data_IF_129517384341
#
_entry.id   IF_129517384341
#
_cell.length_a   1.000
_cell.length_b   1.000
_cell.length_c   1.000
_cell.angle_alpha   90.00
_cell.angle_beta   90.00
_cell.angle_gamma   90.00
#
_symmetry.space_group_name_H-M   'P 1'
#
loop_
_entity.id
_entity.type
_entity.pdbx_description
1 polymer ?
#
# COMPACT_ATOMS: atom_id res chain seq x y z
N UNK A 1 -12.49 -12.94 0.62
CA UNK A 1 -12.14 -12.74 -0.83
C UNK A 1 -10.79 -13.89 -1.23
N UNK A 2 -11.43 -15.21 -1.81
CA UNK A 2 -10.13 -15.69 -2.00
C UNK A 2 -9.48 -14.85 -3.11
N UNK A 3 -8.10 -14.29 -3.30
CA UNK A 3 -7.94 -13.92 -4.56
C UNK A 3 -7.28 -14.62 -5.62
N UNK A 4 -7.76 -15.09 -6.95
CA UNK A 4 -7.28 -15.95 -7.33
C UNK A 4 -6.02 -14.74 -8.27
N UNK A 5 -4.79 -15.41 -7.25
CA UNK A 5 -3.33 -15.02 -7.72
C UNK A 5 -3.48 -14.85 -9.08
N UNK A 6 -3.29 -13.81 -10.03
CA UNK A 6 -2.96 -13.56 -11.11
C UNK A 6 -1.91 -13.99 -11.83
N UNK A 7 -0.76 -14.64 -11.56
CA UNK A 7 0.20 -15.21 -11.26
C UNK A 7 -0.20 -16.54 -11.90
N UNK A 8 -0.98 -17.37 -11.96
CA UNK A 8 -1.55 -18.67 -12.73
C UNK A 8 -2.26 -18.03 -13.81
N UNK A 9 -2.63 -16.85 -14.21
CA UNK A 9 -3.38 -16.50 -15.54
C UNK A 9 -1.80 -16.59 -16.46
N UNK A 10 -2.21 -17.38 -17.77
CA UNK A 10 -0.83 -17.56 -18.81
C UNK A 10 -1.32 -16.56 -19.82
N UNK A 11 -0.07 -15.64 -20.11
CA UNK A 11 -0.16 -14.54 -21.18
C UNK A 11 -0.95 -15.19 -22.35
N UNK A 12 -2.70 -14.15 -22.93
CA UNK A 12 -3.38 -14.20 -24.20
C UNK A 12 -2.24 -14.58 -25.64
N UNK A 13 -2.70 -15.90 -25.83
CA UNK A 13 -2.50 -15.75 -27.82
C UNK A 13 -2.89 -14.62 -28.32
N UNK A 14 -2.60 -14.19 -29.74
CA UNK A 14 -3.23 -13.04 -30.34
C UNK A 14 -4.80 -13.35 -30.68
N UNK A 15 -4.95 -15.04 -31.01
CA UNK A 15 -6.34 -16.03 -31.47
C UNK A 15 -7.59 -15.74 -29.96
N UNK A 16 -6.67 -15.77 -29.28
CA UNK A 16 -7.26 -15.75 -27.48
C UNK A 16 -7.49 -14.05 -27.45
N UNK A 17 -6.95 -13.14 -27.72
CA UNK A 17 -7.23 -11.78 -27.56
C UNK A 17 -8.69 -11.88 -28.91
N UNK A 18 -8.52 -11.73 -29.97
CA UNK A 18 -9.38 -11.84 -30.95
C UNK A 18 -10.77 -12.63 -30.31
N UNK A 19 -10.54 -13.99 -29.82
CA UNK A 19 -11.93 -14.20 -30.03
C UNK A 19 -12.70 -13.73 -28.23
N UNK A 20 -11.96 -12.88 -27.41
CA UNK A 20 -12.37 -12.42 -26.17
C UNK A 20 -13.35 -11.25 -27.13
N UNK A 21 -12.66 -10.38 -27.98
CA UNK A 21 -12.97 -8.97 -28.00
C UNK A 21 -14.22 -9.44 -29.64
N UNK A 22 -14.40 -10.91 -29.88
CA UNK A 22 -15.38 -11.59 -30.76
C UNK A 22 -16.30 -11.34 -30.35
N UNK A 23 -16.39 -12.02 -28.68
CA UNK A 23 -16.96 -12.96 -28.33
C UNK A 23 -18.35 -11.91 -27.26
N UNK A 24 -19.07 -11.03 -27.86
CA UNK A 24 -20.42 -10.49 -27.67
C UNK A 24 -21.45 -10.63 -26.70
N UNK A 25 -21.31 -11.35 -25.80
CA UNK A 25 -22.36 -11.69 -24.93
C UNK A 25 -21.68 -11.86 -23.66
N UNK A 26 -22.15 -10.68 -22.75
CA UNK A 26 -22.29 -10.38 -21.65
C UNK A 26 -21.09 -10.89 -20.76
N UNK A 27 -19.90 -9.40 -20.31
CA UNK A 27 -19.69 -9.52 -19.11
C UNK A 27 -20.60 -9.33 -18.05
N UNK A 28 -20.34 -10.54 -17.12
CA UNK A 28 -22.06 -10.48 -15.79
C UNK A 28 -21.82 -8.98 -15.52
N UNK A 29 -23.13 -8.45 -14.97
CA UNK A 29 -22.79 -7.22 -14.29
C UNK A 29 -22.33 -7.31 -13.26
N UNK A 30 -20.73 -6.02 -13.94
CA UNK A 30 -19.76 -5.97 -12.66
C UNK A 30 -20.31 -5.33 -11.52
N UNK A 31 -19.52 -5.01 -10.32
CA UNK A 31 -19.77 -4.61 -9.09
C UNK A 31 -18.71 -3.46 -9.30
N UNK A 32 -18.81 -2.34 -8.77
CA UNK A 32 -17.54 -1.42 -8.06
C UNK A 32 -16.66 -2.06 -7.42
N UNK A 33 -17.16 -2.21 -6.06
CA UNK A 33 -16.79 -3.44 -4.64
C UNK A 33 -15.61 -4.69 -5.28
N UNK A 34 -16.05 -5.52 -6.38
CA UNK A 34 -15.09 -6.50 -6.85
C UNK A 34 -14.43 -5.78 -7.40
N UNK A 35 -14.07 -4.70 -8.17
CA UNK A 35 -13.38 -4.05 -9.10
C UNK A 35 -12.54 -3.34 -8.05
N UNK A 36 -13.12 -2.55 -7.32
CA UNK A 36 -11.92 -1.56 -6.41
C UNK A 36 -11.04 -2.31 -5.33
N UNK A 37 -9.45 -2.13 -5.40
CA UNK A 37 -7.98 -2.23 -4.90
C UNK A 37 -7.85 -3.27 -6.11
N UNK A 38 -8.21 -3.79 -7.29
CA UNK A 38 -7.53 -4.50 -8.08
C UNK A 38 -6.42 -4.11 -8.65
N UNK A 39 -5.63 -5.15 -9.58
CA UNK A 39 -4.67 -4.25 -10.53
C UNK A 39 -4.62 -4.78 -11.49
N UNK A 40 -4.03 -4.02 -12.57
CA UNK A 40 -4.64 -4.41 -13.91
C UNK A 40 -3.27 -4.14 -15.27
N UNK A 41 -3.24 -4.62 -16.08
CA UNK A 41 -2.12 -4.17 -16.79
C UNK A 41 -3.17 -3.90 -18.55
N UNK A 42 -2.75 -2.66 -19.10
CA UNK A 42 -3.64 -2.16 -19.94
C UNK A 42 -2.48 -1.96 -21.27
N UNK A 43 -3.44 -3.10 -22.57
CA UNK A 43 -2.89 -3.11 -23.65
C UNK A 43 -3.86 -3.29 -25.12
N UNK A 44 -3.38 -3.22 -25.60
CA UNK A 44 -3.98 -2.92 -27.10
C UNK A 44 -4.62 -4.73 -27.86
N UNK A 45 -5.01 -4.95 -28.22
CA UNK A 45 -5.64 -6.09 -29.47
C UNK A 45 -4.42 -7.03 -30.16
N UNK A 46 -3.59 -6.22 -30.52
CA UNK A 46 -2.31 -6.53 -30.88
C UNK A 46 -1.28 -7.02 -30.03
N UNK A 47 -1.27 -6.78 -28.95
CA UNK A 47 -0.38 -7.53 -27.57
C UNK A 47 0.35 -6.29 -27.32
N UNK A 48 0.00 -5.07 -27.76
CA UNK A 48 1.28 -3.66 -27.50
C UNK A 48 0.49 -3.08 -26.06
N UNK A 49 1.90 -3.45 -24.70
CA UNK A 49 1.55 -3.01 -23.71
C UNK A 49 1.96 -1.68 -23.63
N UNK A 50 0.59 -0.67 -23.03
CA UNK A 50 0.21 0.67 -22.88
C UNK A 50 0.84 1.15 -21.30
N UNK A 51 0.14 0.00 -20.87
CA UNK A 51 0.43 0.85 -18.95
C UNK A 51 0.69 -0.96 -18.34
N UNK A 52 2.08 -1.10 -17.55
CA UNK A 52 2.25 -2.60 -17.18
C UNK A 52 1.55 -2.80 -15.88
N UNK A 53 1.14 -1.61 -15.12
CA UNK A 53 0.38 -1.54 -14.10
C UNK A 53 -0.31 -0.55 -14.03
N UNK A 54 -2.02 -0.53 -13.43
CA UNK A 54 -2.85 0.33 -12.95
C UNK A 54 -3.78 -0.64 -12.12
N UNK A 55 -4.04 0.97 -11.19
CA UNK A 55 -4.96 0.09 -9.90
C UNK A 55 -6.30 0.47 -10.34
N UNK A 56 -7.39 0.06 -10.17
CA UNK A 56 -8.44 0.34 -9.87
C UNK A 56 -8.85 0.69 -8.93
N UNK A 57 -8.23 2.51 -8.27
CA UNK A 57 -8.31 2.22 -6.92
C UNK A 57 -9.08 2.83 -6.19
N UNK A 58 -9.89 3.01 -4.76
CA UNK A 58 -10.98 3.06 -4.38
C UNK A 58 -11.52 4.57 -4.75
N UNK A 59 -13.09 4.72 -4.46
CA UNK A 59 -13.75 6.28 -5.54
C UNK A 59 -13.69 6.61 -6.49
N UNK A 60 -13.47 5.09 -7.75
CA UNK A 60 -13.60 5.61 -8.77
C UNK A 60 -11.94 6.27 -9.58
N UNK A 61 -11.06 6.15 -8.84
CA UNK A 61 -9.42 6.74 -8.96
C UNK A 61 -8.88 6.04 -9.53
N UNK A 62 -8.35 6.20 -11.24
CA UNK A 62 -7.20 4.82 -11.76
C UNK A 62 -6.13 5.41 -10.90
N UNK A 63 -5.41 4.15 -9.86
CA UNK A 63 -4.14 4.38 -9.97
C UNK A 63 -2.48 3.86 -10.72
N UNK A 64 -1.69 4.48 -10.14
CA UNK A 64 -0.68 4.39 -10.96
C UNK A 64 -0.18 4.68 -12.55
N UNK A 65 -1.48 5.78 -12.99
CA UNK A 65 -1.83 6.11 -13.96
C UNK A 65 -1.50 7.94 -14.32
N UNK A 66 -0.89 8.49 -14.83
CA UNK A 66 -0.67 9.92 -14.90
C UNK A 66 -1.44 10.36 -16.42
N UNK A 67 -2.04 10.34 -16.92
CA UNK A 67 -3.18 10.45 -17.75
C UNK A 67 -4.20 11.05 -18.18
N UNK A 68 -4.28 12.25 -18.77
CA UNK A 68 -5.49 12.79 -18.62
C UNK A 68 -6.89 12.14 -19.05
N UNK A 69 -6.55 11.25 -20.00
CA UNK A 69 -7.81 10.55 -20.42
C UNK A 69 -7.97 9.13 -19.68
N UNK A 70 -7.52 9.02 -18.48
CA UNK A 70 -7.13 7.90 -17.63
C UNK A 70 -7.15 8.05 -16.60
N UNK A 71 -8.22 8.93 -15.72
CA UNK A 71 -8.78 9.30 -14.63
C UNK A 71 -8.95 8.91 -13.28
N UNK A 72 -10.24 8.62 -14.02
CA UNK A 72 -11.54 7.84 -13.17
C UNK A 72 -11.95 6.31 -13.98
N UNK A 73 -12.22 6.05 -12.91
CA UNK A 73 -13.03 4.75 -12.97
C UNK A 73 -14.61 4.55 -12.80
N UNK A 74 -15.44 3.83 -13.54
CA UNK A 74 -16.75 3.41 -12.61
C UNK A 74 -17.12 2.00 -13.51
N UNK A 75 -18.59 1.94 -12.43
CA UNK A 75 -19.41 0.85 -13.33
C UNK A 75 -20.41 1.47 -13.50
N UNK A 76 -21.02 1.53 -14.82
CA UNK A 76 -22.09 1.96 -15.54
C UNK A 76 -22.72 0.94 -16.35
N UNK A 77 -24.06 0.45 -15.74
CA UNK A 77 -25.14 -0.55 -16.40
C UNK A 77 -24.05 -1.82 -16.51
N UNK A 78 -23.98 -2.18 -15.50
CA UNK A 78 -22.89 -3.50 -15.14
C UNK A 78 -21.68 -3.12 -16.06
N UNK A 79 -20.95 -2.68 -16.80
CA UNK A 79 -19.71 -1.96 -17.19
C UNK A 79 -18.53 -1.09 -16.80
N UNK A 80 -17.46 -2.05 -16.77
CA UNK A 80 -16.71 -1.10 -16.51
C UNK A 80 -16.32 0.01 -17.49
N UNK A 81 -16.39 1.46 -16.95
CA UNK A 81 -15.84 2.62 -17.93
C UNK A 81 -14.32 3.23 -17.43
N UNK A 82 -13.22 3.41 -18.33
CA UNK A 82 -12.40 5.08 -17.76
C UNK A 82 -13.07 6.00 -17.81
N UNK A 83 -12.93 6.55 -17.38
CA UNK A 83 -13.39 8.02 -17.91
C UNK A 83 -11.78 9.38 -17.92
N UNK A 84 -11.82 10.29 -18.52
CA UNK A 84 -11.16 11.43 -18.48
C UNK A 84 -11.18 11.88 -16.97
N UNK A 85 -10.08 13.19 -17.26
CA UNK A 85 -10.38 14.37 -15.98
C UNK A 85 -11.50 15.04 -15.92
N UNK A 86 -12.50 14.82 -16.69
CA UNK A 86 -13.80 15.71 -16.81
C UNK A 86 -14.83 14.73 -16.74
N UNK A 87 -14.60 13.72 -16.42
CA UNK A 87 -15.51 11.93 -16.02
C UNK A 87 -16.18 11.89 -17.69
N UNK A 88 -16.05 12.20 -18.71
CA UNK A 88 -16.33 11.55 -20.00
C UNK A 88 -16.01 10.08 -20.27
N UNK A 89 -16.99 9.06 -20.81
CA UNK A 89 -15.95 7.84 -21.12
C UNK A 89 -14.91 8.35 -21.98
N UNK A 90 -14.27 7.53 -21.62
CA UNK A 90 -12.78 7.34 -22.68
C UNK A 90 -12.53 5.85 -23.04
N UNK A 91 -12.87 4.90 -22.21
CA UNK A 91 -13.14 3.13 -22.46
C UNK A 91 -14.24 2.85 -21.82
N UNK A 92 -14.70 2.19 -22.25
CA UNK A 92 -16.02 0.86 -22.12
C UNK A 92 -15.80 -0.24 -22.38
N UNK A 93 -15.54 -1.16 -21.47
CA UNK A 93 -15.04 -2.55 -21.39
C UNK A 93 -16.79 -3.26 -21.30
N UNK A 94 -16.74 -4.04 -22.56
CA UNK A 94 -18.08 -4.80 -23.34
C UNK A 94 -17.82 -6.44 -23.16
N UNK A 95 -16.72 -6.73 -23.19
CA UNK A 95 -16.52 -7.91 -23.02
C UNK A 95 -15.84 -8.60 -22.03
N UNK A 96 -15.85 -9.35 -22.04
CA UNK A 96 -14.99 -10.37 -20.33
C UNK A 96 -14.61 -11.65 -20.41
N UNK A 97 -13.56 -11.81 -19.98
CA UNK A 97 -12.92 -13.76 -19.41
C UNK A 97 -13.06 -13.92 -18.38
N UNK A 98 -13.92 -14.61 -18.07
CA UNK A 98 -14.02 -15.20 -16.21
C UNK A 98 -12.91 -16.36 -16.44
N UNK A 99 -12.53 -17.05 -15.07
CA UNK A 99 -11.74 -17.82 -14.82
C UNK A 99 -12.02 -17.97 -13.16
N UNK A 100 -12.81 -19.18 -12.63
CA UNK A 100 -13.11 -19.59 -11.27
C UNK A 100 -14.06 -18.27 -10.69
N UNK A 101 -15.28 -17.56 -11.76
CA UNK A 101 -16.30 -16.64 -10.96
C UNK A 101 -15.06 -15.68 -10.86
N UNK A 102 -13.78 -15.17 -10.82
CA UNK A 102 -13.48 -14.21 -11.36
C UNK A 102 -13.17 -13.30 -12.59
N UNK A 103 -13.15 -11.93 -12.43
CA UNK A 103 -13.06 -11.14 -14.19
C UNK A 103 -11.30 -11.04 -14.19
N UNK A 104 -11.10 -11.52 -15.17
CA UNK A 104 -9.28 -11.93 -15.29
C UNK A 104 -9.24 -11.18 -16.29
N UNK A 105 -10.23 -11.04 -17.83
CA UNK A 105 -9.52 -9.66 -18.57
C UNK A 105 -10.97 -9.21 -18.87
N UNK A 106 -10.27 -7.67 -19.46
CA UNK A 106 -11.42 -6.89 -19.85
C UNK A 106 -11.44 -6.69 -21.40
N UNK A 107 -12.39 -6.61 -22.46
CA UNK A 107 -12.04 -6.04 -23.43
C UNK A 107 -13.12 -4.60 -23.84
N UNK A 108 -12.53 -3.80 -24.47
CA UNK A 108 -13.43 -2.60 -24.86
C UNK A 108 -12.99 -1.78 -25.97
N UNK A 109 -13.85 -1.04 -26.98
CA UNK A 109 -13.32 0.06 -28.17
C UNK A 109 -13.23 1.30 -27.46
N UNK A 110 -12.37 1.61 -28.10
CA UNK A 110 -12.02 2.86 -27.45
C UNK A 110 -11.26 3.81 -28.31
N UNK A 111 -11.17 4.88 -27.96
CA UNK A 111 -10.06 6.25 -28.67
C UNK A 111 -9.55 6.84 -27.89
N UNK A 112 -8.22 6.36 -27.51
CA UNK A 112 -7.56 7.04 -27.06
C UNK A 112 -5.97 8.07 -27.41
N UNK A 113 -6.22 9.08 -27.61
CA UNK A 113 -5.22 9.60 -28.10
C UNK A 113 -5.16 10.05 -29.13
N UNK A 114 -5.99 9.93 -29.65
CA UNK A 114 -6.72 9.67 -31.25
C UNK A 114 -6.00 8.14 -31.67
N UNK A 115 -6.36 7.49 -31.12
CA UNK A 115 -5.82 6.54 -31.71
C UNK A 115 -6.80 5.67 -31.12
N UNK A 116 -8.05 5.21 -32.56
CA UNK A 116 -9.23 3.97 -32.55
C UNK A 116 -8.50 2.55 -32.13
N UNK A 117 -8.95 1.62 -31.12
CA UNK A 117 -8.61 0.49 -31.26
C UNK A 117 -9.65 -0.21 -30.09
N UNK A 118 -9.12 -1.44 -29.97
CA UNK A 118 -9.71 -2.47 -28.68
C UNK A 118 -8.34 -2.49 -28.07
N UNK A 119 -8.75 -1.98 -26.82
CA UNK A 119 -8.31 -2.03 -25.43
C UNK A 119 -8.44 -3.02 -24.34
N UNK A 120 -7.15 -3.75 -24.17
CA UNK A 120 -7.64 -5.17 -23.20
C UNK A 120 -6.72 -4.96 -21.87
N UNK A 121 -7.62 -5.17 -21.09
CA UNK A 121 -7.51 -4.90 -19.49
C UNK A 121 -6.69 -6.48 -18.77
N UNK A 122 -5.87 -7.07 -18.41
CA UNK A 122 -5.72 -7.82 -18.22
C UNK A 122 -5.46 -8.04 -15.90
N UNK A 123 -6.08 -9.06 -15.72
CA UNK A 123 -5.76 -8.99 -14.08
C UNK A 123 -4.57 -9.22 -13.88
N UNK A 124 -3.82 -8.70 -12.95
CA UNK A 124 -2.38 -8.69 -12.63
C UNK A 124 -2.39 -8.64 -11.42
N UNK A 125 -1.25 -9.33 -10.89
CA UNK A 125 -0.66 -9.00 -9.63
C UNK A 125 0.37 -7.86 -9.27
N UNK A 126 0.75 -7.55 -8.18
CA UNK A 126 2.27 -6.75 -8.07
C UNK A 126 3.42 -7.69 -8.67
N UNK A 127 4.00 -6.75 -9.94
CA UNK A 127 5.29 -7.18 -10.27
C UNK A 127 5.96 -8.22 -9.25
N UNK A 128 7.00 -9.02 -9.57
CA UNK A 128 8.00 -9.29 -8.99
C UNK A 128 8.92 -8.66 -8.38
N UNK A 129 9.65 -8.30 -7.59
CA UNK A 129 10.35 -6.90 -7.22
C UNK A 129 11.93 -7.41 -8.19
N UNK A 130 12.64 -6.42 -8.90
CA UNK A 130 13.80 -6.58 -9.51
C UNK A 130 14.76 -6.52 -9.16
N UNK A 131 14.99 -6.43 -7.76
CA UNK A 131 16.34 -6.95 -6.92
C UNK A 131 16.63 -8.06 -6.61
N UNK A 132 15.84 -8.95 -6.12
CA UNK A 132 16.02 -9.70 -5.14
C UNK A 132 14.36 -10.91 -5.27
N UNK A 133 14.26 -11.04 -6.07
CA UNK A 133 12.42 -11.64 -5.74
C UNK A 133 12.45 -12.90 -5.14
N UNK A 134 11.59 -13.30 -4.08
CA UNK A 134 11.22 -14.02 -3.69
C UNK A 134 10.79 -15.29 -4.82
N UNK A 135 11.46 -16.47 -4.68
CA UNK A 135 11.09 -17.56 -5.80
C UNK A 135 9.50 -18.16 -5.23
N UNK A 136 8.88 -18.08 -6.29
CA UNK A 136 7.10 -18.34 -5.66
C UNK A 136 7.15 -19.60 -5.27
N UNK A 137 7.89 -20.25 -4.83
CA UNK A 137 7.94 -21.77 -4.09
C UNK A 137 7.77 -21.42 -2.52
N UNK A 138 8.88 -20.18 -2.35
CA UNK A 138 8.97 -20.09 -1.49
C UNK A 138 7.77 -19.44 -0.11
N UNK A 139 7.29 -20.44 0.87
CA UNK A 139 6.36 -19.77 1.78
C UNK A 139 7.00 -18.29 2.34
N UNK A 140 5.56 -16.92 2.54
CA UNK A 140 5.65 -15.98 2.98
C UNK A 140 5.03 -15.90 4.04
N UNK A 141 5.65 -16.16 5.01
CA UNK A 141 4.62 -16.58 6.23
C UNK A 141 5.50 -16.48 7.41
N UNK A 142 5.61 -15.64 8.72
CA UNK A 142 5.47 -15.35 9.77
C UNK A 142 5.20 -16.36 10.47
N UNK A 143 5.94 -16.88 11.23
CA UNK A 143 5.66 -17.55 12.40
C UNK A 143 5.65 -16.55 13.92
N UNK A 144 4.39 -16.84 14.48
CA UNK A 144 4.55 -16.34 16.10
C UNK A 144 4.87 -16.69 16.84
N UNK A 145 5.42 -16.22 18.01
CA UNK A 145 5.84 -16.81 19.10
C UNK A 145 4.87 -16.46 20.09
N UNK A 146 4.38 -15.64 19.96
CA UNK A 146 3.00 -14.66 20.98
C UNK A 146 1.94 -14.70 20.03
N UNK A 147 0.73 -14.85 20.21
CA UNK A 147 -0.59 -14.37 19.90
C UNK A 147 -1.45 -13.52 20.90
N UNK A 148 -2.85 -12.81 21.34
CA UNK A 148 -3.20 -12.33 21.72
C UNK A 148 -4.35 -13.61 21.99
N UNK A 149 -5.50 -14.23 22.99
CA UNK A 149 -6.67 -14.91 23.11
C UNK A 149 -7.53 -14.58 21.80
N UNK A 150 -8.15 -15.46 20.95
CA UNK A 150 -9.50 -15.41 20.34
C UNK A 150 -10.45 -14.08 20.54
N UNK A 151 -10.68 -12.92 19.67
CA UNK A 151 -11.95 -12.03 20.38
C UNK A 151 -11.12 -11.28 21.10
N UNK A 152 -9.72 -11.30 21.97
CA UNK A 152 -9.39 -10.26 22.49
C UNK A 152 -8.40 -9.33 21.83
N UNK A 153 -9.36 -7.87 21.23
CA UNK A 153 -8.50 -7.12 19.78
C UNK A 153 -8.86 -5.91 19.64
N UNK A 154 -8.41 -4.88 20.00
CA UNK A 154 -8.80 -3.68 19.69
C UNK A 154 -8.61 -3.48 18.47
N UNK A 155 -8.54 -1.89 17.72
CA UNK A 155 -9.53 -1.21 17.05
C UNK A 155 -8.59 -1.54 15.79
N UNK A 156 -7.01 -0.99 16.60
CA UNK A 156 -5.50 -0.41 15.80
C UNK A 156 -4.60 -1.29 16.21
N UNK A 157 -3.52 -1.21 15.13
CA UNK A 157 -2.32 -2.14 15.12
C UNK A 157 -0.90 -1.31 14.94
N UNK A 158 -0.40 -1.93 16.22
CA UNK A 158 1.21 -0.55 15.64
C UNK A 158 1.76 -2.26 15.07
N UNK A 159 2.67 -2.29 13.53
CA UNK A 159 3.82 -3.19 13.59
C UNK A 159 5.45 -2.30 13.57
N UNK A 160 5.87 -2.95 14.46
CA UNK A 160 7.16 -2.33 14.62
C UNK A 160 8.41 -3.47 14.32
N UNK A 161 9.23 -2.89 13.77
CA UNK A 161 10.41 -4.13 13.47
C UNK A 161 11.30 -3.55 14.98
N UNK A 162 11.59 -4.58 16.07
CA UNK A 162 12.32 -3.90 16.64
C UNK A 162 13.87 -5.18 17.37
N UNK A 163 14.54 -4.41 17.97
CA UNK A 163 15.63 -5.21 18.94
C UNK A 163 16.13 -4.47 20.42
N UNK A 164 16.79 -4.74 21.12
CA UNK A 164 17.02 -3.79 22.29
C UNK A 164 17.23 -2.25 22.45
N UNK A 165 17.71 -2.03 21.23
CA UNK A 165 17.60 -0.41 21.20
C UNK A 165 16.20 0.38 20.04
N UNK A 166 15.42 -0.38 20.48
CA UNK A 166 13.91 0.04 19.94
C UNK A 166 13.52 0.95 21.28
N UNK A 167 12.69 2.16 20.54
CA UNK A 167 12.18 2.96 21.97
C UNK A 167 10.60 2.76 21.84
N UNK A 168 9.65 1.80 21.25
CA UNK A 168 8.67 1.42 21.67
C UNK A 168 8.22 0.66 22.94
N UNK A 169 9.47 0.37 24.21
CA UNK A 169 8.51 0.52 24.95
C UNK A 169 8.00 1.19 25.88
N UNK A 170 8.43 2.80 25.72
CA UNK A 170 7.96 4.02 26.01
C UNK A 170 6.71 4.77 25.52
N UNK A 171 5.73 4.07 24.67
CA UNK A 171 4.79 4.03 24.34
C UNK A 171 3.91 3.61 24.75
N UNK A 172 4.43 2.63 26.20
CA UNK A 172 3.29 2.29 27.06
C UNK A 172 3.54 3.24 28.19
N UNK A 173 4.23 4.32 28.10
CA UNK A 173 4.34 5.42 29.19
C UNK A 173 3.15 6.46 29.53
N UNK A 174 2.35 6.17 30.81
CA UNK A 174 1.80 7.28 30.96
C UNK A 174 -0.25 6.39 30.50
N UNK A 175 -0.07 5.73 29.52
CA UNK A 175 -1.35 4.94 29.31
C UNK A 175 -1.37 3.81 29.82
N UNK A 176 -3.06 3.12 30.16
CA UNK A 176 -3.09 2.30 31.05
C UNK A 176 -3.99 1.16 29.80
N UNK A 177 -4.19 0.32 30.32
CA UNK A 177 -5.06 -0.67 29.62
C UNK A 177 -6.36 -0.80 28.86
N UNK A 178 -7.12 -0.03 29.80
CA UNK A 178 -8.39 -0.11 29.65
C UNK A 178 -8.51 1.54 28.54
N UNK A 179 -7.46 2.15 28.52
CA UNK A 179 -7.10 2.95 27.81
C UNK A 179 -6.77 3.45 26.67
N UNK A 180 -5.96 2.51 26.09
CA UNK A 180 -5.46 2.16 24.56
C UNK A 180 -5.83 1.60 24.17
N UNK A 181 -6.29 1.90 22.93
CA UNK A 181 -6.76 1.60 21.92
C UNK A 181 -5.74 1.15 20.49
N UNK A 182 -5.05 0.63 20.96
CA UNK A 182 -3.87 -0.02 19.92
C UNK A 182 -3.81 -1.52 20.79
N UNK A 183 -3.37 -2.39 19.92
CA UNK A 183 -2.33 -3.51 20.18
C UNK A 183 -1.00 -3.54 19.20
N UNK A 184 -0.11 -4.14 19.80
CA UNK A 184 1.62 -4.30 19.52
C UNK A 184 2.03 -5.55 18.93
N UNK A 185 2.31 -5.45 17.41
CA UNK A 185 2.95 -6.18 17.02
C UNK A 185 4.51 -6.30 16.56
N UNK A 186 4.99 -6.96 17.36
CA UNK A 186 6.38 -6.81 17.49
C UNK A 186 7.35 -7.95 16.51
N UNK A 187 8.00 -7.50 15.56
CA UNK A 187 9.08 -8.59 14.93
C UNK A 187 10.10 -8.18 15.51
N UNK A 188 10.67 -8.93 15.94
CA UNK A 188 12.10 -8.96 16.88
C UNK A 188 13.26 -9.64 15.67
N UNK A 189 13.92 -8.38 15.61
CA UNK A 189 15.81 -8.81 14.81
C UNK A 189 16.61 -8.51 15.28
N UNK A 190 16.27 -8.44 16.81
CA UNK A 190 17.66 -8.56 17.71
C UNK A 190 18.32 -10.25 17.52
N UNK A 191 19.16 -10.71 17.90
CA UNK A 191 19.44 -12.48 18.10
C UNK A 191 19.01 -12.89 19.51
N UNK A 192 18.86 -11.94 20.67
CA UNK A 192 17.78 -12.56 21.53
C UNK A 192 16.54 -12.61 21.65
N UNK A 193 16.15 -13.29 22.09
CA UNK A 193 14.23 -13.46 21.48
C UNK A 193 13.90 -12.33 23.08
N UNK A 194 13.62 -11.14 23.10
CA UNK A 194 12.82 -10.47 24.42
C UNK A 194 11.50 -11.89 24.64
N UNK A 195 11.60 -11.75 26.16
CA UNK A 195 10.59 -12.57 26.87
C UNK A 195 9.04 -12.45 26.68
N UNK A 196 8.39 -13.07 26.05
CA UNK A 196 7.26 -12.83 25.42
C UNK A 196 5.93 -12.82 26.42
N UNK A 197 6.28 -13.07 27.92
CA UNK A 197 5.56 -12.77 29.12
C UNK A 197 5.19 -11.24 29.16
N UNK A 198 6.31 -10.43 28.51
CA UNK A 198 6.40 -8.53 28.46
C UNK A 198 5.56 -8.47 27.25
N UNK A 199 4.42 -7.77 27.08
CA UNK A 199 3.58 -6.36 26.38
C UNK A 199 3.50 -6.95 24.89
N UNK A 200 4.27 -7.23 24.13
CA UNK A 200 3.57 -7.09 22.70
C UNK A 200 2.13 -8.45 22.73
N UNK A 201 0.88 -8.23 22.53
CA UNK A 201 0.15 -8.57 21.77
C UNK A 201 0.45 -10.17 20.87
N UNK A 202 1.77 -8.87 20.00
CA UNK A 202 2.03 -10.53 19.21
C UNK A 202 3.76 -10.24 18.95
N UNK A 203 3.98 -11.30 18.52
CA UNK A 203 5.42 -11.40 18.93
C UNK A 203 6.35 -12.41 17.43
N UNK A 204 6.73 -11.99 16.75
CA UNK A 204 7.90 -12.61 15.92
C UNK A 204 8.95 -12.64 15.86
N UNK A 205 10.33 -13.52 14.96
CA UNK A 205 11.63 -13.11 15.30
C UNK A 205 12.13 -13.69 13.76
N UNK A 206 12.75 -12.63 12.96
CA UNK A 206 13.25 -12.39 11.87
C UNK A 206 14.58 -11.46 11.83
N UNK A 207 15.20 -12.46 13.08
CA UNK A 207 16.96 -11.79 12.37
C UNK A 207 17.63 -11.44 11.21
N UNK A 208 18.28 -10.56 11.26
CA UNK A 208 18.89 -10.23 10.36
C UNK A 208 18.61 -9.43 8.85
N UNK A 209 17.19 -9.35 9.08
CA UNK A 209 16.27 -8.56 7.99
C UNK A 209 15.70 -7.28 8.22
N UNK A 210 15.99 -6.43 6.85
CA UNK A 210 15.18 -5.30 7.01
C UNK A 210 13.65 -5.05 7.25
N UNK A 211 13.13 -3.71 7.40
CA UNK A 211 11.88 -3.25 7.79
C UNK A 211 10.87 -4.29 6.63
N UNK A 212 10.77 -4.05 5.71
CA UNK A 212 9.49 -4.42 5.08
C UNK A 212 9.16 -5.99 4.59
N UNK A 213 10.57 -6.72 4.48
CA UNK A 213 10.69 -7.92 3.54
C UNK A 213 9.83 -8.92 5.24
N UNK A 214 10.13 -9.04 6.43
CA UNK A 214 9.04 -9.57 7.28
C UNK A 214 7.97 -8.98 8.01
N UNK A 215 7.49 -7.85 7.41
CA UNK A 215 6.36 -6.75 7.69
C UNK A 215 5.33 -7.32 6.66
N UNK A 216 6.03 -7.90 5.27
CA UNK A 216 5.06 -8.55 4.38
C UNK A 216 4.78 -9.62 5.23
N UNK A 217 5.31 -10.87 5.54
CA UNK A 217 5.83 -12.32 5.86
C UNK A 217 4.52 -12.09 7.23
N UNK A 218 4.07 -10.81 7.86
CA UNK A 218 2.79 -11.13 9.15
C UNK A 218 1.76 -11.01 8.36
N UNK A 219 1.40 -10.57 7.03
CA UNK A 219 0.12 -9.63 6.40
C UNK A 219 0.26 -10.98 4.93
N UNK A 220 0.08 -12.30 5.48
CA UNK A 220 -0.03 -13.06 4.44
C UNK A 220 -1.67 -13.66 4.76
N UNK A 221 -2.59 -14.09 3.89
CA UNK A 221 -3.90 -14.40 3.66
C UNK A 221 -5.33 -14.36 4.76
N UNK A 222 -4.64 -15.23 5.45
CA UNK A 222 -5.32 -15.56 6.50
C UNK A 222 -4.86 -14.92 7.81
N UNK A 223 -3.90 -14.09 7.62
CA UNK A 223 -3.08 -13.33 9.11
C UNK A 223 -4.01 -12.70 9.95
N UNK A 224 -4.27 -13.12 10.89
CA UNK A 224 -5.13 -12.27 11.37
C UNK A 224 -4.82 -11.01 12.53
N UNK A 225 -3.65 -10.33 11.50
CA UNK A 225 -3.21 -8.71 11.68
C UNK A 225 -4.02 -8.03 10.46
N UNK A 226 -4.82 -8.61 9.79
CA UNK A 226 -6.10 -7.92 9.00
C UNK A 226 -7.68 -7.51 9.17
N UNK A 227 -7.09 -7.75 10.49
CA UNK A 227 -8.57 -7.66 11.41
C UNK A 227 -8.77 -6.18 11.47
N UNK A 228 -7.33 -5.58 12.23
CA UNK A 228 -7.39 -4.30 12.51
C UNK A 228 -7.91 -3.10 11.48
N UNK A 229 -8.27 -1.99 11.94
CA UNK A 229 -8.65 -1.04 11.12
C UNK A 229 -7.59 -0.14 10.44
N UNK A 230 -6.81 0.10 11.64
CA UNK A 230 -6.07 0.83 11.63
C UNK A 230 -4.68 0.16 11.37
N UNK A 231 -3.61 0.09 10.95
CA UNK A 231 -2.51 -0.19 10.90
C UNK A 231 -1.12 0.85 10.81
N UNK A 232 -0.42 0.75 11.75
CA UNK A 232 0.50 1.76 11.78
C UNK A 232 2.07 1.45 11.49
N UNK A 233 3.21 1.25 10.34
CA UNK A 233 4.10 0.77 10.45
C UNK A 233 5.67 1.21 10.97
N UNK A 234 5.44 1.91 11.52
CA UNK A 234 6.49 2.62 12.16
C UNK A 234 8.41 2.07 12.16
N UNK A 235 9.22 2.86 11.76
CA UNK A 235 10.50 2.43 12.86
C UNK A 235 10.50 2.59 13.80
N UNK A 236 12.06 1.80 14.79
CA UNK A 236 11.92 1.67 15.87
C UNK A 236 12.59 2.81 17.08
N UNK A 237 12.53 4.18 16.07
CA UNK A 237 13.42 5.51 17.07
C UNK A 237 12.52 6.42 17.26
N UNK A 238 11.40 6.20 16.90
CA UNK A 238 10.28 7.16 16.89
C UNK A 238 9.90 7.27 18.51
N UNK A 239 10.00 8.10 18.90
CA UNK A 239 9.67 8.90 20.41
C UNK A 239 8.76 9.76 20.32
N UNK A 240 7.48 8.85 20.68
CA UNK A 240 6.26 9.47 21.19
C UNK A 240 5.49 8.61 22.32
N UNK A 241 4.45 9.39 22.57
CA UNK A 241 3.67 7.88 24.02
C UNK A 241 2.04 7.97 23.08
N UNK A 242 1.77 6.67 24.42
CA UNK A 242 0.61 5.85 23.79
C UNK A 242 -0.60 6.84 23.51
N UNK A 243 -0.19 8.08 24.41
CA UNK A 243 -1.66 9.26 24.31
C UNK A 243 -1.20 9.56 22.65
N UNK A 244 -0.41 9.97 22.42
CA UNK A 244 -0.02 10.48 20.84
C UNK A 244 -0.50 9.28 19.93
N UNK A 245 -0.25 8.23 20.03
CA UNK A 245 -0.97 6.65 19.35
C UNK A 245 -2.44 6.98 19.27
N UNK A 246 -2.77 7.18 20.62
CA UNK A 246 -4.42 7.42 20.42
C UNK A 246 -4.97 7.67 19.79
N UNK A 247 -4.77 9.30 20.00
CA UNK A 247 -4.76 10.44 19.03
C UNK A 247 -4.74 10.43 17.78
N UNK A 248 -3.62 9.62 16.94
CA UNK A 248 -3.05 9.58 15.88
C UNK A 248 -3.94 9.02 15.35
N UNK A 249 -4.32 7.82 15.83
CA UNK A 249 -5.50 6.30 15.39
C UNK A 249 -7.40 7.25 15.55
N UNK A 250 -7.55 7.91 16.23
CA UNK A 250 -8.52 8.63 16.44
C UNK A 250 -8.75 9.76 15.31
N UNK A 251 -7.94 10.21 14.75
CA UNK A 251 -7.70 11.58 13.88
C UNK A 251 -7.86 10.83 12.09
N UNK A 252 -7.07 9.70 12.70
CA UNK A 252 -6.98 9.19 10.91
C UNK A 252 -7.92 8.60 10.74
N UNK A 253 -9.28 7.73 11.72
CA UNK A 253 -10.47 7.28 11.49
C UNK A 253 -11.15 8.38 11.62
N UNK A 254 -11.22 9.51 12.41
CA UNK A 254 -12.51 11.01 12.45
C UNK A 254 -12.20 11.68 10.62
N UNK A 255 -11.35 11.58 10.06
CA UNK A 255 -10.60 12.14 8.90
C UNK A 255 -11.02 11.02 7.34
N UNK A 256 -11.24 9.95 8.14
CA UNK A 256 -11.32 8.50 6.75
C UNK A 256 -10.06 8.70 6.04
N UNK A 257 -8.71 8.75 6.82
CA UNK A 257 -7.40 8.57 5.93
C UNK A 257 -7.41 7.36 6.00
N UNK A 258 -6.17 7.34 4.69
CA UNK A 258 -6.04 6.27 3.60
C UNK A 258 -4.83 5.60 4.10
N UNK A 259 -4.12 6.92 4.31
CA UNK A 259 -2.75 6.76 4.46
C UNK A 259 -2.21 8.21 4.96
N UNK A 260 -1.55 8.23 6.57
CA UNK A 260 -1.16 9.25 7.10
C UNK A 260 0.33 9.30 7.68
N UNK A 261 0.42 10.27 8.51
CA UNK A 261 1.97 10.00 9.18
C UNK A 261 1.62 11.50 10.49
N UNK A 262 1.95 10.66 11.33
CA UNK A 262 1.79 12.23 12.46
C UNK A 262 3.10 13.05 11.99
N UNK A 263 2.67 14.27 12.48
CA UNK A 263 4.26 14.78 12.23
C UNK A 263 4.82 14.95 12.84
N UNK A 264 6.65 15.45 12.16
CA UNK A 264 7.96 15.37 13.21
C UNK A 264 8.06 16.94 13.63
N UNK A 265 8.42 16.97 14.79
CA UNK A 265 8.45 18.13 15.79
C UNK A 265 9.46 19.24 15.03
N UNK A 266 9.25 19.99 15.03
CA UNK A 266 10.72 21.32 14.69
C UNK A 266 11.36 21.27 16.43
N UNK A 267 11.94 20.18 17.07
CA UNK A 267 12.78 20.50 17.90
C UNK A 267 14.14 19.54 17.84
N UNK A 268 15.42 20.37 18.37
CA UNK A 268 16.53 19.33 18.59
C UNK A 268 16.45 18.06 18.79
N UNK A 269 17.29 17.22 17.62
CA UNK A 269 17.13 15.42 17.61
C UNK A 269 16.08 15.08 17.05
N UNK A 270 15.57 16.14 16.14
CA UNK A 270 14.28 15.53 15.24
C UNK A 270 15.11 15.38 14.06
N UNK A 271 14.97 14.45 13.45
CA UNK A 271 15.52 14.44 12.11
C UNK A 271 14.56 14.21 10.81
N UNK A 272 14.39 15.71 10.61
CA UNK A 272 13.41 15.86 9.72
C UNK A 272 13.70 15.36 8.22
N UNK A 273 13.63 14.20 7.32
CA UNK A 273 14.33 14.58 6.15
C UNK A 273 13.58 15.30 4.92
N UNK A 274 12.15 15.19 5.19
CA UNK A 274 11.23 15.91 4.19
C UNK A 274 10.55 16.89 4.68
N UNK A 275 10.77 18.49 3.94
CA UNK A 275 10.21 19.83 5.00
C UNK A 275 8.65 19.45 5.16
N UNK A 276 8.16 18.71 3.92
CA UNK A 276 6.56 18.55 3.85
C UNK A 276 6.35 17.92 5.21
N UNK A 277 6.99 16.66 6.46
CA UNK A 277 6.78 15.92 7.33
C UNK A 277 6.98 16.78 8.39
N UNK A 278 7.56 17.94 8.65
CA UNK A 278 7.05 19.15 9.52
C UNK A 278 6.20 19.83 10.20
N UNK A 279 5.78 19.47 11.48
CA UNK A 279 4.76 19.59 12.53
C UNK A 279 4.14 21.36 12.17
N UNK A 280 3.11 21.33 11.87
CA UNK A 280 2.83 22.89 11.83
C UNK A 280 1.22 23.13 12.92
N UNK A 281 1.40 24.24 13.23
CA UNK A 281 0.51 24.92 14.42
C UNK A 281 -0.58 24.94 13.55
N UNK A 282 -1.96 24.95 14.10
CA UNK A 282 -2.96 25.66 13.66
C UNK A 282 -3.97 24.16 13.04
N UNK A 283 -3.16 23.11 13.04
CA UNK A 283 -4.19 22.14 12.17
C UNK A 283 -4.06 20.97 12.88
N UNK A 284 -5.42 19.84 12.37
CA UNK A 284 -5.69 18.62 13.16
C UNK A 284 -4.84 17.52 12.06
N UNK A 285 -5.27 17.64 11.02
CA UNK A 285 -4.68 17.38 9.82
C UNK A 285 -4.36 18.25 9.01
N UNK A 286 -3.65 18.12 7.99
CA UNK A 286 -3.03 18.79 6.96
C UNK A 286 -3.06 17.69 5.67
N UNK A 287 -3.78 18.12 4.32
CA UNK A 287 -3.67 16.98 3.32
C UNK A 287 -2.39 17.21 2.91
N UNK A 288 -1.75 16.16 2.48
CA UNK A 288 -0.22 15.85 1.76
C UNK A 288 -0.34 15.06 0.57
N UNK A 289 0.52 15.60 -0.20
CA UNK A 289 0.27 13.94 -1.29
C UNK A 289 1.80 13.37 -1.05
N UNK A 290 2.03 13.26 0.26
CA UNK A 290 3.27 12.43 0.64
C UNK A 290 3.09 11.68 1.94
N UNK A 291 3.84 10.81 2.44
CA UNK A 291 3.92 10.00 3.56
C UNK A 291 5.09 9.44 3.70
N UNK A 292 5.75 9.81 4.23
CA UNK A 292 7.48 9.28 4.46
C UNK A 292 6.90 7.48 4.60
N UNK A 293 7.96 6.33 4.70
CA UNK A 293 8.14 5.24 4.51
C UNK A 293 8.72 5.08 6.40
N UNK A 294 8.90 5.71 6.69
CA UNK A 294 9.73 5.27 7.95
C UNK A 294 8.24 5.52 9.25
N UNK A 295 7.28 6.28 8.85
CA UNK A 295 6.26 6.32 9.88
C UNK A 295 4.79 5.77 9.23
N UNK A 296 4.23 5.46 7.79
CA UNK A 296 3.02 5.51 7.49
C UNK A 296 2.04 4.69 8.66
N UNK A 297 0.68 5.19 8.71
CA UNK A 297 -0.54 5.10 9.03
C UNK A 297 -1.40 4.20 7.38
N UNK A 298 -1.60 3.59 7.48
CA UNK A 298 -2.57 2.73 6.96
C UNK A 298 -4.46 2.86 7.24
N UNK A 299 -5.51 3.04 6.68
CA UNK A 299 -6.26 2.05 7.01
C UNK A 299 -5.99 0.76 6.35
N UNK A 300 -6.79 -0.36 6.57
CA UNK A 300 -6.72 -1.96 5.67
C UNK A 300 -7.15 -1.74 4.67
N UNK A 301 -7.80 -1.54 4.01
CA UNK A 301 -8.27 -1.47 2.37
C UNK A 301 -7.15 -0.87 2.06
N UNK A 302 -6.36 0.50 2.19
CA UNK A 302 -5.39 1.01 1.38
C UNK A 302 -3.94 -0.05 1.81
N UNK A 303 -3.56 -0.69 2.94
CA UNK A 303 -2.53 -1.39 2.98
C UNK A 303 -2.68 -2.78 2.14
N UNK A 304 -3.85 -3.05 1.92
CA UNK A 304 -4.45 -4.16 1.47
C UNK A 304 -3.85 -4.04 -0.32
N UNK A 305 -4.12 -2.79 -0.80
CA UNK A 305 -3.65 -2.31 -2.50
C UNK A 305 -1.85 -1.65 -2.00
N UNK A 306 -1.16 -2.00 -1.09
CA UNK A 306 -0.03 -1.17 -1.12
C UNK A 306 0.95 -2.52 -0.40
N UNK A 307 0.12 -3.55 0.12
CA UNK A 307 1.19 -4.87 0.67
C UNK A 307 2.42 -5.76 -0.23
N UNK A 308 1.51 -5.54 -1.08
CA UNK A 308 2.52 -6.83 -2.33
C UNK A 308 3.37 -6.09 -2.94
N UNK A 309 3.80 -4.58 -2.77
CA UNK A 309 4.86 -3.47 -3.04
C UNK A 309 6.08 -3.75 -2.16
N UNK A 310 5.73 -4.16 -0.63
CA UNK A 310 6.71 -4.31 0.06
C UNK A 310 7.23 -5.73 0.06
N UNK A 311 6.68 -6.47 -0.59
CA UNK A 311 7.16 -8.23 -0.77
C UNK A 311 8.47 -8.57 -0.07
N UNK A 312 9.66 -7.81 -1.07
CA UNK A 312 10.82 -8.33 -1.59
C UNK A 312 11.60 -6.81 -1.27
N UNK A 313 11.04 -5.70 -0.64
CA UNK A 313 11.55 -4.43 -0.76
C UNK A 313 13.07 -4.45 0.81
N UNK A 314 14.00 -4.04 0.05
CA UNK A 314 15.12 -3.82 1.37
C UNK A 314 15.25 -2.76 1.73
N UNK A 315 15.45 -1.76 0.97
CA UNK A 315 15.42 -0.32 1.45
C UNK A 315 13.74 0.28 1.73
N UNK A 316 13.03 0.26 0.80
CA UNK A 316 11.59 0.37 0.69
C UNK A 316 11.76 2.16 0.20
N UNK A 317 12.92 2.33 -0.33
CA UNK A 317 12.66 3.58 -0.85
C UNK A 317 12.36 3.85 -2.13
N UNK A 318 11.33 4.97 -2.07
CA UNK A 318 10.10 5.28 -3.10
C UNK A 318 9.18 5.00 -3.05
N UNK A 319 9.02 3.82 -1.78
CA UNK A 319 7.32 3.53 -1.35
C UNK A 319 6.62 4.56 -1.48
N UNK A 320 7.09 5.54 -0.41
CA UNK A 320 6.42 6.74 0.01
C UNK A 320 5.64 7.70 -1.11
N UNK A 321 6.25 7.42 -2.69
CA UNK A 321 5.82 7.70 -4.10
C UNK A 321 4.64 6.75 -4.49
N UNK A 322 4.96 5.54 -3.94
CA UNK A 322 4.03 4.32 -5.03
C UNK A 322 2.48 3.89 -4.29
N UNK A 323 3.03 4.55 -3.26
CA UNK A 323 1.50 4.52 -2.02
C UNK A 323 0.48 5.20 -2.80
N UNK A 324 0.81 6.57 -2.84
CA UNK A 324 -0.12 7.57 -3.05
C UNK A 324 -0.39 7.44 -4.57
N UNK A 325 0.38 7.06 -5.24
CA UNK A 325 -0.19 6.12 -6.78
C UNK A 325 -0.94 5.04 -6.78
N UNK A 326 -0.80 4.15 -6.17
CA UNK A 326 -1.33 3.34 -6.08
C UNK A 326 -3.04 3.31 -5.47
N UNK A 327 -3.31 4.38 -4.69
CA UNK A 327 -4.54 5.21 -3.58
C UNK A 327 -5.29 5.80 -4.99
N UNK A 328 -4.81 6.22 -6.06
CA UNK A 328 -5.21 7.07 -6.86
C UNK A 328 -5.14 8.49 -6.46
N UNK A 329 -4.03 8.65 -5.43
CA UNK A 329 -4.08 10.16 -4.87
C UNK A 329 -5.01 10.96 -3.84
N UNK A 330 -5.36 10.54 -3.22
CA UNK A 330 -6.62 10.77 -2.85
C UNK A 330 -6.26 11.80 -1.99
N UNK A 331 -6.95 12.91 -2.66
CA UNK A 331 -6.64 14.70 -1.99
C UNK A 331 -7.19 15.00 -0.75
N UNK A 332 -8.23 13.96 -0.46
CA UNK A 332 -8.39 13.88 1.37
C UNK A 332 -8.66 13.11 2.28
N UNK A 333 -7.43 11.88 1.68
CA UNK A 333 -7.70 10.78 2.71
C UNK A 333 -5.74 10.42 2.75
N UNK A 334 -5.79 11.34 2.47
CA UNK A 334 -3.67 11.39 2.94
C UNK A 334 -3.02 12.69 3.47
N UNK A 335 -2.12 12.67 4.20
CA UNK A 335 -1.65 13.69 5.23
C UNK A 335 -1.67 13.46 6.06
N UNK A 336 -0.54 14.52 6.63
CA UNK A 336 0.10 14.78 8.08
C UNK A 336 -0.71 15.42 8.92
N UNK A 337 -0.62 14.44 9.82
CA UNK A 337 -1.45 14.65 11.31
C UNK A 337 -0.37 15.16 12.13
N UNK A 338 -0.63 16.31 12.25
CA UNK A 338 -0.15 17.71 12.58
C UNK A 338 -0.57 18.39 13.95
N UNK A 339 -1.78 17.58 14.57
CA UNK A 339 -1.87 17.64 16.15
C UNK A 339 -1.46 16.52 16.90
N UNK A 340 -0.61 15.80 16.27
CA UNK A 340 0.48 14.53 16.66
C UNK A 340 1.92 15.20 16.14
N UNK A 341 2.74 15.29 17.16
CA UNK A 341 4.07 15.53 17.00
C UNK A 341 4.66 14.51 17.45
N UNK A 342 6.06 13.43 16.50
CA UNK A 342 6.50 12.61 16.98
C UNK A 342 7.94 13.31 17.11
N UNK A 343 8.86 12.46 17.50
CA UNK A 343 10.48 12.80 17.72
C UNK A 343 11.13 11.58 16.86
N UNK A 344 11.90 11.73 15.27
CA UNK A 344 12.52 10.92 14.64
C UNK A 344 13.80 10.83 15.16
N UNK A 345 14.35 9.89 15.71
CA UNK A 345 15.97 10.40 16.75
C UNK A 345 17.01 9.43 16.16
N UNK A 346 17.07 9.16 14.57
CA UNK A 346 18.05 8.41 14.32
C UNK A 346 18.36 9.28 12.78
N UNK A 347 19.14 9.73 12.07
CA UNK A 347 19.49 10.42 10.91
C UNK A 347 18.71 9.33 9.46
N UNK A 348 18.76 9.32 8.58
CA UNK A 348 18.59 8.80 7.06
C UNK A 348 20.36 8.45 6.96
N UNK A 349 20.47 6.82 6.20
CA UNK A 349 21.51 6.83 5.88
C UNK A 349 23.09 5.93 6.92
N UNK A 350 22.02 6.19 8.16
CA UNK A 350 23.12 5.29 9.31
C UNK A 350 23.25 3.78 9.08
N UNK A 351 22.17 3.06 8.71
CA UNK A 351 21.95 1.97 8.48
C UNK A 351 21.91 0.82 7.04
N UNK A 352 22.67 1.57 6.02
CA UNK A 352 22.11 1.31 4.69
C UNK A 352 23.01 2.09 3.35
N UNK A 353 23.34 1.39 2.64
CA UNK A 353 23.81 2.21 1.52
C UNK A 353 22.90 2.99 1.05
N UNK A 354 23.04 4.30 1.00
CA UNK A 354 22.33 4.94 -0.05
C UNK A 354 21.95 5.23 -1.73
N UNK A 355 23.12 4.76 -1.90
CA UNK A 355 23.47 4.52 -3.66
C UNK A 355 22.44 3.11 -4.06
N UNK A 356 22.44 2.35 -3.11
CA UNK A 356 21.82 0.66 -3.57
C UNK A 356 20.28 0.92 -3.33
N UNK A 357 19.97 1.83 -2.43
CA UNK A 357 18.68 2.15 -1.65
C UNK A 357 18.26 2.93 -3.65
N UNK A 358 18.77 3.74 -4.20
CA UNK A 358 18.34 5.11 -4.90
C UNK A 358 17.69 3.73 -6.47
N UNK A 359 19.36 2.96 -6.52
CA UNK A 359 19.08 1.68 -7.90
C UNK A 359 17.86 0.92 -7.70
N UNK A 360 17.35 0.65 -5.94
CA UNK A 360 16.30 -0.19 -6.28
C UNK A 360 15.53 0.61 -6.63
N UNK A 361 14.97 1.29 -5.88
CA UNK A 361 13.41 2.27 -6.30
C UNK A 361 13.69 2.45 -7.49
N UNK A 362 15.06 3.16 -8.71
CA UNK A 362 14.91 3.24 -9.64
C UNK A 362 14.33 1.94 -10.60
N UNK A 363 14.64 1.16 -9.84
CA UNK A 363 14.20 -0.14 -11.08
C UNK A 363 13.05 -0.94 -10.13
N UNK A 364 12.44 -0.57 -9.05
CA UNK A 364 11.36 -0.79 -8.60
C UNK A 364 10.32 0.04 -9.08
N UNK A 365 10.47 1.77 -9.31
CA UNK A 365 9.63 2.38 -10.38
C UNK A 365 9.24 1.70 -11.91
N UNK A 366 10.20 1.28 -12.02
CA UNK A 366 10.13 0.83 -13.80
C UNK A 366 9.24 -0.41 -13.86
N UNK A 367 9.12 -1.51 -12.67
CA UNK A 367 8.44 -2.92 -12.48
C UNK A 367 7.46 -2.19 -12.93
N UNK A 368 6.90 -1.22 -11.98
CA UNK A 368 5.21 -0.35 -11.62
C UNK A 368 5.10 0.19 -13.25
N UNK A 369 6.14 0.70 -13.99
CA UNK A 369 5.66 1.45 -15.03
C UNK A 369 5.50 3.02 -14.51
N UNK A 370 5.83 2.98 -13.07
CA UNK A 370 5.36 4.37 -11.93
C UNK A 370 6.42 5.80 -12.87
N UNK A 371 6.02 6.54 -13.23
CA UNK A 371 6.43 8.30 -13.59
C UNK A 371 6.13 9.12 -12.34
N UNK A 372 7.65 9.38 -12.07
CA UNK A 372 7.79 10.24 -11.15
C UNK A 372 7.36 11.73 -11.36
N UNK A 373 6.61 12.55 -10.33
CA UNK A 373 6.29 13.72 -10.09
C UNK A 373 7.06 14.27 -9.20
N UNK A 374 7.79 15.41 -9.12
CA UNK A 374 8.25 15.95 -8.02
C UNK A 374 7.25 16.36 -7.37
N UNK A 375 7.22 16.05 -5.73
CA UNK A 375 6.53 16.60 -4.50
C UNK A 375 7.13 18.10 -4.06
N UNK A 376 6.66 19.36 -3.81
CA UNK A 376 7.50 20.67 -3.36
C UNK A 376 7.50 20.12 -1.51
N UNK A 377 8.65 20.09 -1.50
CA UNK A 377 8.77 19.89 -0.24
C UNK A 377 9.13 18.47 0.30
N UNK A 378 9.45 17.94 -0.51
CA UNK A 378 10.17 16.57 -0.52
C UNK A 378 11.64 16.26 -1.38
N UNK A 379 12.74 16.43 -0.68
CA UNK A 379 14.02 16.01 -1.09
C UNK A 379 14.55 15.02 -1.79
#
# INVERSE_FOLDING_TARGET
MTSFAASNLQTLSHAERVAIAEQWSDAPPLQAEILSGTFWQLGDLNGRQLLPFLVLAPEGMVGNVFHRSLDHWCVADGKLCILDDRGMPTIVFTAARIINSSVVTLAGHAVLDGVEAVYILNLVDHPPHPVAPTPPHMERRAKFIKRPPAGARRANLVVVRANGSSLHPRWFEGIGDNTRTWDLCVSWYGNEIPDASVSPEYLTHAPNQRKFKPIFDLFYDDSPLWNYDRIWLPDDDLRCSGSDLNRMFHLSRKYGLDLAQPSLRQEPGCHINHPITAQRQGSDVRFEPFVEIMCPLFSRRALRICIGSIKDAVSGYGLDHLWPSFLGRPATRMGIIDSVGIVHTRPIGASYDVRSAIAEQAALWQSYGFQYRPIPGVN
#
